data_IF_347764989883
#
_entry.id   IF_347764989883
#
_cell.length_a   1.000
_cell.length_b   1.000
_cell.length_c   1.000
_cell.angle_alpha   90.00
_cell.angle_beta   90.00
_cell.angle_gamma   90.00
#
_symmetry.space_group_name_H-M   'P 1'
#
loop_
_entity.id
_entity.type
_entity.pdbx_description
1 polymer ?
#
# COMPACT_ATOMS: atom_id res chain seq x y z
N UNK A 1 -0.80 -9.41 6.77
CA UNK A 1 -1.31 -8.47 8.24
C UNK A 1 -3.06 -9.50 8.69
N UNK A 2 -3.86 -8.96 8.26
CA UNK A 2 -5.48 -9.24 8.24
C UNK A 2 -5.36 -10.88 8.57
N UNK A 3 -5.03 -11.53 8.01
CA UNK A 3 -5.01 -12.91 8.21
C UNK A 3 -3.98 -13.17 9.43
N UNK A 4 -3.15 -12.65 9.31
CA UNK A 4 -2.11 -13.09 10.56
C UNK A 4 -2.67 -12.88 11.87
N UNK A 5 -3.08 -11.65 11.82
CA UNK A 5 -3.85 -10.98 12.98
C UNK A 5 -4.83 -11.96 13.62
N UNK A 6 -5.77 -11.80 12.62
CA UNK A 6 -7.00 -12.48 13.13
C UNK A 6 -7.30 -14.22 13.49
N UNK A 7 -5.63 -14.90 12.82
CA UNK A 7 -5.35 -16.31 13.47
C UNK A 7 -4.41 -16.19 14.98
N UNK A 8 -4.33 -15.07 14.79
CA UNK A 8 -3.02 -15.02 16.00
C UNK A 8 -1.64 -15.74 15.83
N UNK A 9 -1.10 -15.93 14.54
CA UNK A 9 0.04 -16.69 14.28
C UNK A 9 1.03 -15.94 14.70
N UNK A 10 1.10 -14.95 14.85
CA UNK A 10 2.96 -14.38 15.77
C UNK A 10 2.38 -14.53 16.99
N UNK A 11 1.34 -13.90 17.81
CA UNK A 11 0.93 -14.44 19.00
C UNK A 11 1.35 -15.77 19.00
N UNK A 12 1.15 -16.68 18.79
CA UNK A 12 1.13 -18.13 18.75
C UNK A 12 2.66 -18.59 18.95
N UNK A 13 3.00 -17.86 17.74
CA UNK A 13 5.07 -18.08 17.69
C UNK A 13 5.62 -17.34 18.96
N UNK A 14 5.34 -16.61 19.39
CA UNK A 14 6.31 -16.01 20.50
C UNK A 14 5.94 -16.04 21.46
N UNK A 15 4.73 -16.94 21.99
CA UNK A 15 4.14 -17.24 23.49
C UNK A 15 4.12 -16.83 24.27
N UNK A 16 3.33 -16.60 25.44
CA UNK A 16 3.01 -15.95 26.72
C UNK A 16 4.05 -15.10 27.07
N UNK A 17 5.35 -15.04 26.66
CA UNK A 17 5.83 -14.27 27.00
C UNK A 17 5.82 -12.76 26.70
N UNK A 18 5.21 -12.86 25.57
CA UNK A 18 5.02 -11.57 24.68
C UNK A 18 3.94 -10.95 24.65
N UNK A 19 3.30 -10.06 24.22
CA UNK A 19 2.86 -9.46 24.39
C UNK A 19 2.28 -8.21 22.73
N UNK A 20 1.44 -8.74 21.54
CA UNK A 20 1.50 -7.88 20.80
C UNK A 20 0.41 -6.82 20.41
N UNK A 21 0.75 -5.79 19.82
CA UNK A 21 -0.25 -4.70 19.87
C UNK A 21 -0.54 -4.60 18.40
N UNK A 22 -1.93 -4.82 17.64
CA UNK A 22 -1.82 -4.21 16.08
C UNK A 22 -2.58 -2.80 16.39
N UNK A 23 -1.51 -1.99 15.41
CA UNK A 23 -2.27 -0.27 15.25
C UNK A 23 -2.43 -0.49 13.86
N UNK A 24 -3.43 0.29 13.17
CA UNK A 24 -3.41 0.65 11.54
C UNK A 24 -3.57 1.85 11.50
N UNK A 25 -3.05 2.55 10.29
CA UNK A 25 -2.90 3.32 9.92
C UNK A 25 -3.85 3.48 8.34
N UNK A 26 -3.91 4.60 8.07
CA UNK A 26 -4.97 5.20 6.72
C UNK A 26 -4.11 4.56 5.59
N UNK A 27 -2.20 4.91 5.52
CA UNK A 27 -1.63 4.97 5.09
C UNK A 27 -0.17 5.07 5.45
N UNK A 28 0.94 4.53 4.36
CA UNK A 28 2.24 5.39 5.07
C UNK A 28 3.09 6.28 5.99
N UNK A 29 2.47 7.15 5.14
CA UNK A 29 3.47 8.34 5.49
C UNK A 29 3.15 8.09 7.46
N UNK A 30 1.94 8.10 7.70
CA UNK A 30 1.05 8.12 8.84
C UNK A 30 2.75 6.99 10.26
N UNK A 31 2.08 5.68 9.35
CA UNK A 31 3.03 4.77 9.61
C UNK A 31 4.62 4.69 9.80
N UNK A 32 5.47 5.74 9.13
CA UNK A 32 6.16 5.97 9.40
C UNK A 32 6.61 7.60 10.57
N UNK A 33 5.45 8.18 10.20
CA UNK A 33 5.96 9.08 11.66
C UNK A 33 6.06 7.81 13.31
N UNK A 34 4.92 6.77 13.12
CA UNK A 34 5.04 6.01 14.28
C UNK A 34 6.13 4.76 14.39
N UNK A 35 7.16 4.96 13.57
CA UNK A 35 8.05 4.02 13.51
C UNK A 35 9.39 4.53 14.16
N UNK A 36 9.42 6.24 13.46
CA UNK A 36 10.32 7.07 14.13
C UNK A 36 10.34 7.82 15.89
N UNK A 37 8.74 7.20 15.73
CA UNK A 37 8.38 7.64 17.47
C UNK A 37 8.56 6.14 18.14
N UNK A 38 8.84 5.42 17.87
CA UNK A 38 9.15 3.83 18.41
C UNK A 38 7.79 3.54 19.01
N UNK A 39 6.83 4.08 18.59
CA UNK A 39 5.45 3.90 18.63
C UNK A 39 4.74 2.21 18.41
N UNK A 40 5.73 2.01 17.29
CA UNK A 40 5.36 0.45 16.62
C UNK A 40 6.89 -0.01 16.29
N UNK A 41 6.93 -0.84 16.24
CA UNK A 41 8.20 -1.94 15.78
C UNK A 41 8.74 -2.18 13.87
N UNK A 42 7.42 -3.14 14.15
CA UNK A 42 7.27 -3.18 12.80
C UNK A 42 6.35 -3.05 11.92
N UNK A 43 6.10 -3.25 10.74
CA UNK A 43 4.52 -2.58 10.00
C UNK A 43 4.55 -3.49 8.66
N UNK A 44 3.64 -3.67 8.03
CA UNK A 44 3.47 -3.46 6.49
C UNK A 44 2.62 -2.09 5.87
N UNK A 45 3.62 -1.97 5.04
CA UNK A 45 3.56 -0.39 4.43
C UNK A 45 3.84 -0.46 3.11
N UNK A 46 3.26 0.89 2.22
CA UNK A 46 3.90 0.56 0.78
C UNK A 46 5.46 1.23 0.79
N UNK A 47 5.76 0.63 -0.43
CA UNK A 47 7.25 0.56 -0.92
C UNK A 47 7.65 1.97 -0.40
N UNK A 48 7.54 3.13 -1.43
CA UNK A 48 7.50 4.61 -1.37
C UNK A 48 7.81 4.99 0.01
N UNK A 49 7.03 4.98 0.91
CA UNK A 49 6.93 5.68 2.62
C UNK A 49 7.97 4.75 2.93
N UNK A 50 8.36 3.32 2.80
CA UNK A 50 9.38 2.45 3.66
C UNK A 50 10.54 3.09 3.17
N UNK A 51 10.94 3.52 1.48
CA UNK A 51 12.20 4.08 1.25
C UNK A 51 12.77 5.46 1.54
N UNK A 52 11.38 5.95 1.82
CA UNK A 52 11.70 7.27 2.40
C UNK A 52 11.79 7.65 3.32
N UNK A 53 11.50 6.43 4.72
CA UNK A 53 11.84 6.16 5.75
C UNK A 53 12.96 5.50 6.10
N UNK A 54 13.60 4.66 5.40
CA UNK A 54 15.21 4.14 4.80
C UNK A 54 15.80 5.51 5.04
N UNK A 55 16.09 6.37 3.96
CA UNK A 55 17.20 7.57 3.32
C UNK A 55 17.04 8.85 4.49
N UNK A 56 15.84 9.06 5.35
CA UNK A 56 15.30 9.95 6.33
C UNK A 56 15.67 9.65 7.91
N UNK A 57 16.08 7.92 7.91
CA UNK A 57 16.58 7.50 9.14
C UNK A 57 17.65 7.03 8.89
N UNK A 58 19.09 7.19 7.55
CA UNK A 58 20.00 7.34 7.38
C UNK A 58 19.96 5.62 7.32
N UNK A 59 18.94 4.44 6.99
CA UNK A 59 19.59 3.30 7.76
C UNK A 59 18.73 2.59 8.71
N UNK A 60 18.07 3.49 9.78
CA UNK A 60 17.57 2.69 10.54
C UNK A 60 15.76 2.03 10.67
N UNK A 61 15.31 2.16 9.45
CA UNK A 61 14.27 1.73 8.77
C UNK A 61 14.57 0.87 7.75
N UNK A 62 14.86 -0.69 8.07
CA UNK A 62 14.54 -1.83 6.54
C UNK A 62 13.55 -2.08 6.01
N UNK A 63 13.52 -3.11 4.61
CA UNK A 63 12.52 -3.80 4.54
C UNK A 63 13.05 -5.00 4.14
N UNK A 64 12.42 -6.26 4.94
CA UNK A 64 12.69 -7.13 5.40
C UNK A 64 11.90 -8.40 4.39
N UNK A 65 10.99 -8.25 3.98
CA UNK A 65 10.36 -8.81 3.27
C UNK A 65 9.06 -8.12 2.60
N UNK A 66 8.59 -8.96 0.97
CA UNK A 66 7.37 -8.56 0.30
C UNK A 66 5.89 -8.62 0.91
N UNK A 67 4.94 -8.05 0.69
CA UNK A 67 3.49 -8.22 1.40
C UNK A 67 2.64 -9.03 0.26
N UNK A 68 2.52 -8.16 -0.81
CA UNK A 68 1.85 -8.56 -2.15
C UNK A 68 1.95 -7.06 -2.89
N UNK A 69 2.13 -7.67 -4.19
CA UNK A 69 2.42 -7.17 -5.52
C UNK A 69 1.11 -6.09 -5.95
N UNK A 70 1.58 -5.59 -6.97
CA UNK A 70 0.39 -4.85 -7.78
C UNK A 70 -0.85 -4.39 -7.32
N UNK A 71 -1.61 -4.10 -7.72
CA UNK A 71 -3.38 -4.19 -7.13
C UNK A 71 -3.83 -2.56 -7.02
N UNK A 72 -2.57 -1.42 -7.35
CA UNK A 72 -3.14 -0.03 -7.50
C UNK A 72 -4.05 0.26 -8.69
N UNK A 73 -5.45 1.02 -8.34
CA UNK A 73 -5.99 1.15 -9.95
C UNK A 73 -6.63 2.64 -9.99
N UNK A 74 -6.63 3.62 -10.79
CA UNK A 74 -6.97 4.67 -11.06
C UNK A 74 -8.39 4.51 -11.52
N UNK A 75 -9.33 4.99 -11.02
CA UNK A 75 -10.77 4.85 -10.92
C UNK A 75 -11.50 6.45 -11.67
N UNK A 76 -12.38 6.39 -11.71
CA UNK A 76 -12.91 7.49 -12.06
C UNK A 76 -14.53 7.47 -11.69
N UNK A 77 -14.97 8.29 -10.66
CA UNK A 77 -16.44 8.52 -10.74
C UNK A 77 -17.51 7.86 -11.97
N UNK A 78 -18.79 7.53 -11.62
CA UNK A 78 -19.60 6.65 -12.88
C UNK A 78 -20.07 7.74 -13.63
N UNK A 79 -20.13 8.82 -13.02
CA UNK A 79 -19.91 10.24 -14.37
C UNK A 79 -19.31 10.72 -15.10
N UNK A 80 -18.07 10.60 -14.57
CA UNK A 80 -17.09 11.04 -15.09
C UNK A 80 -16.76 10.45 -16.57
N UNK A 81 -16.31 11.65 -17.29
CA UNK A 81 -16.19 11.55 -18.64
C UNK A 81 -14.36 11.46 -19.04
N UNK A 82 -13.67 10.93 -18.16
CA UNK A 82 -12.45 10.58 -18.25
C UNK A 82 -12.65 9.01 -18.69
N UNK A 83 -11.34 8.75 -19.71
CA UNK A 83 -10.94 7.92 -20.23
C UNK A 83 -9.81 7.38 -20.51
N UNK A 84 -8.64 8.32 -19.90
CA UNK A 84 -7.27 8.50 -20.20
C UNK A 84 -6.59 9.32 -18.99
N UNK A 85 -5.15 8.95 -18.44
CA UNK A 85 -4.59 10.67 -17.96
C UNK A 85 -4.92 11.63 -18.16
N UNK A 86 -4.61 11.76 -19.66
CA UNK A 86 -4.41 12.91 -20.32
C UNK A 86 -6.07 14.19 -19.92
N UNK A 87 -7.02 13.06 -19.80
CA UNK A 87 -8.63 13.51 -19.46
C UNK A 87 -8.58 14.22 -18.23
N UNK A 88 -7.30 13.78 -17.37
CA UNK A 88 -7.65 14.69 -15.66
C UNK A 88 -6.79 15.72 -15.86
N UNK A 89 -6.91 16.67 -16.93
CA UNK A 89 -6.51 18.05 -17.20
C UNK A 89 -7.76 18.80 -16.28
N UNK A 90 -7.06 19.81 -15.62
CA UNK A 90 -8.23 20.69 -14.81
C UNK A 90 -9.36 19.78 -13.69
N UNK A 91 -9.00 18.47 -13.47
CA UNK A 91 -9.86 17.74 -12.73
C UNK A 91 -9.47 17.51 -11.23
N UNK A 92 -9.78 17.20 -10.31
CA UNK A 92 -9.71 16.87 -8.97
C UNK A 92 -10.05 15.11 -8.75
N UNK A 93 -8.19 15.11 -8.53
CA UNK A 93 -7.96 13.43 -8.10
C UNK A 93 -7.46 13.39 -6.55
N UNK A 94 -8.17 11.72 -6.10
CA UNK A 94 -7.62 11.74 -4.45
C UNK A 94 -6.60 10.80 -5.08
N UNK A 95 -5.76 10.81 -3.74
CA UNK A 95 -4.81 9.97 -3.19
C UNK A 95 -5.25 9.35 -1.58
N UNK A 96 -4.77 8.71 -1.11
CA UNK A 96 -4.60 8.25 0.10
C UNK A 96 -4.27 8.80 0.98
N UNK A 97 -2.99 9.23 1.01
CA UNK A 97 -2.25 10.49 1.67
C UNK A 97 -1.26 10.99 0.54
N UNK A 98 -1.00 12.56 1.16
CA UNK A 98 0.42 12.76 0.28
C UNK A 98 1.11 12.21 0.53
N UNK A 99 2.47 11.83 -0.40
CA UNK A 99 3.47 11.02 0.10
C UNK A 99 3.36 9.74 0.13
N UNK A 100 2.61 8.92 0.01
CA UNK A 100 1.97 7.79 -0.21
C UNK A 100 2.87 6.85 -1.90
N UNK A 101 2.59 6.08 -1.68
CA UNK A 101 2.91 4.86 -3.02
C UNK A 101 2.09 5.49 -4.15
N UNK A 102 0.72 5.47 -3.69
CA UNK A 102 -0.55 6.14 -5.05
C UNK A 102 -0.26 7.81 -5.30
N UNK A 103 0.49 8.34 -4.07
CA UNK A 103 0.88 9.59 -4.87
C UNK A 103 1.89 9.76 -5.90
N UNK A 104 2.85 9.40 -5.45
CA UNK A 104 4.35 8.96 -6.79
C UNK A 104 3.81 8.47 -7.77
N UNK A 105 3.02 7.54 -8.06
CA UNK A 105 2.46 6.58 -9.23
C UNK A 105 1.38 7.72 -9.93
N UNK A 106 0.53 8.53 -9.57
CA UNK A 106 -0.07 9.61 -10.17
C UNK A 106 1.15 10.46 -10.42
N UNK A 107 1.97 10.79 -9.76
CA UNK A 107 2.55 12.15 -10.28
C UNK A 107 3.52 11.35 -11.70
N UNK A 108 3.83 10.74 -11.66
CA UNK A 108 4.56 9.63 -12.64
C UNK A 108 3.52 9.75 -14.11
N UNK A 109 2.44 9.09 -13.50
CA UNK A 109 1.65 8.96 -15.05
C UNK A 109 1.47 10.36 -15.03
N UNK A 110 1.07 11.17 -14.15
CA UNK A 110 1.08 12.87 -15.11
C UNK A 110 2.38 12.88 -15.73
N UNK A 111 3.36 13.22 -15.66
CA UNK A 111 4.58 13.76 -15.69
C UNK A 111 4.38 13.30 -17.71
N UNK A 112 4.34 11.45 -17.54
CA UNK A 112 4.56 10.72 -18.90
C UNK A 112 3.11 10.99 -19.78
N UNK A 113 2.60 12.23 -19.28
CA UNK A 113 1.15 12.38 -20.00
C UNK A 113 1.14 14.00 -20.16
N UNK A 114 2.04 14.88 -19.89
CA UNK A 114 3.05 16.00 -19.85
C UNK A 114 1.97 16.97 -19.07
N UNK A 115 1.30 16.14 -17.54
CA UNK A 115 0.23 16.94 -16.93
C UNK A 115 1.16 17.44 -16.07
N UNK A 116 0.70 18.06 -15.11
CA UNK A 116 1.44 18.78 -13.69
C UNK A 116 0.34 18.89 -12.31
N UNK A 117 0.64 18.68 -11.05
CA UNK A 117 -0.21 18.78 -10.22
C UNK A 117 -0.77 20.10 -10.28
N UNK A 118 -1.47 21.04 -9.51
CA UNK A 118 -1.73 22.68 -9.21
C UNK A 118 -0.76 22.82 -8.49
N UNK A 119 -0.24 22.30 -7.28
CA UNK A 119 0.67 22.37 -6.24
C UNK A 119 2.47 23.00 -7.22
N UNK A 120 2.35 22.44 -8.65
CA UNK A 120 3.72 22.25 -9.56
C UNK A 120 3.31 23.70 -10.69
N UNK A 121 2.22 24.13 -10.51
CA UNK A 121 1.70 25.46 -11.27
C UNK A 121 0.76 24.54 -12.59
N UNK A 122 0.24 23.35 -12.62
CA UNK A 122 -0.12 22.43 -13.49
C UNK A 122 -1.83 22.85 -12.95
N UNK A 123 -2.37 21.73 -14.21
CA UNK A 123 -4.08 21.88 -13.84
C UNK A 123 -4.38 20.69 -12.91
N UNK A 124 -3.97 19.68 -12.79
CA UNK A 124 -4.49 18.53 -12.06
C UNK A 124 -4.39 18.54 -9.99
N UNK A 125 -5.65 18.86 -9.84
CA UNK A 125 -6.12 19.50 -8.10
C UNK A 125 -5.96 17.49 -7.86
N UNK A 126 -4.39 17.16 -6.87
CA UNK A 126 -4.49 16.18 -5.87
C UNK A 126 -4.77 16.51 -4.94
N UNK A 127 -5.87 15.90 -4.01
CA UNK A 127 -6.67 15.93 -2.77
C UNK A 127 -5.96 14.51 -2.02
N UNK A 128 -6.29 14.36 -0.91
CA UNK A 128 -5.79 13.68 0.03
C UNK A 128 -7.15 13.46 0.56
N UNK A 129 -7.51 11.69 0.55
CA UNK A 129 -9.27 11.54 0.75
C UNK A 129 -8.46 9.84 1.66
N UNK A 130 -9.04 9.82 2.49
CA UNK A 130 -8.72 8.27 3.44
C UNK A 130 -9.41 7.32 1.89
N UNK A 131 -9.08 6.48 2.18
CA UNK A 131 -9.73 5.31 1.53
C UNK A 131 -11.08 4.77 1.29
N UNK A 132 -11.88 4.84 2.92
CA UNK A 132 -12.90 4.59 3.05
C UNK A 132 -14.10 5.75 2.79
N UNK A 133 -13.75 6.47 2.60
CA UNK A 133 -14.78 7.95 2.06
C UNK A 133 -14.66 8.55 0.95
N UNK A 134 -13.52 7.75 -0.11
CA UNK A 134 -13.61 7.92 -1.83
C UNK A 134 -15.20 8.05 -2.14
N UNK A 135 -15.49 6.54 -2.07
CA UNK A 135 -17.04 6.93 -1.96
C UNK A 135 -17.73 7.42 -2.21
N UNK A 136 -18.70 8.52 -0.88
CA UNK A 136 -18.76 9.84 -0.32
C UNK A 136 -18.17 11.04 -0.90
N UNK A 137 -17.06 11.17 -1.36
CA UNK A 137 -16.43 11.90 -2.36
C UNK A 137 -16.97 11.77 -4.28
N UNK A 138 -16.87 10.39 -4.41
CA UNK A 138 -17.96 10.06 -5.97
C UNK A 138 -18.91 10.93 -5.73
N UNK A 139 -19.66 10.35 -4.62
CA UNK A 139 -20.75 10.57 -5.07
C UNK A 139 -22.11 11.74 -4.65
N UNK A 140 -21.15 13.15 -3.88
CA UNK A 140 -21.44 13.81 -4.08
C UNK A 140 -20.64 14.64 -5.20
N UNK A 141 -19.97 14.10 -6.42
CA UNK A 141 -19.07 14.80 -7.07
C UNK A 141 -17.72 15.88 -6.68
N UNK A 142 -17.37 15.68 -5.30
CA UNK A 142 -15.99 16.36 -5.04
C UNK A 142 -14.86 16.28 -5.49
N UNK A 143 -14.57 14.46 -6.11
CA UNK A 143 -13.83 14.41 -7.07
C UNK A 143 -14.19 13.49 -8.01
N UNK A 144 -13.25 13.61 -9.10
CA UNK A 144 -13.85 13.16 -10.34
C UNK A 144 -12.91 11.58 -10.92
N UNK A 145 -11.53 11.56 -10.14
CA UNK A 145 -10.78 10.05 -10.22
C UNK A 145 -10.52 9.89 -9.01
N UNK A 146 -9.59 8.93 -8.88
CA UNK A 146 -8.95 8.53 -7.26
C UNK A 146 -7.93 7.17 -8.28
N UNK A 147 -6.59 7.47 -7.41
CA UNK A 147 -6.08 5.94 -7.21
C UNK A 147 -5.59 5.56 -6.22
N UNK A 148 -6.32 4.48 -5.90
CA UNK A 148 -6.35 3.61 -4.91
C UNK A 148 -5.73 2.03 -5.12
N UNK A 149 -5.11 1.72 -3.84
CA UNK A 149 -4.96 0.44 -4.05
C UNK A 149 -6.03 -0.86 -3.80
N UNK A 150 -5.98 -1.94 -4.19
CA UNK A 150 -7.14 -3.14 -3.69
C UNK A 150 -7.08 -3.26 -2.17
N UNK A 151 -8.41 -3.46 -1.46
CA UNK A 151 -9.37 -3.87 -2.00
C UNK A 151 -10.76 -2.98 -2.59
N UNK A 152 -9.93 -1.40 -2.51
CA UNK A 152 -10.52 -0.43 -2.83
C UNK A 152 -11.05 -0.06 -4.00
N UNK A 153 -10.21 -0.29 -4.67
CA UNK A 153 -10.50 -0.28 -6.12
C UNK A 153 -12.19 -1.31 -5.78
N UNK A 154 -12.14 -2.65 -6.09
CA UNK A 154 -13.26 -3.29 -6.29
C UNK A 154 -14.48 -3.07 -5.45
N UNK A 155 -13.71 -2.51 -4.24
CA UNK A 155 -15.20 -1.69 -3.50
C UNK A 155 -15.77 -0.59 -4.18
N UNK A 156 -15.37 0.60 -4.20
CA UNK A 156 -15.37 1.64 -5.06
C UNK A 156 -16.50 1.20 -6.55
N UNK A 157 -15.92 0.20 -7.65
CA UNK A 157 -16.70 -0.32 -8.79
C UNK A 157 -18.15 -0.91 -8.27
N UNK A 158 -17.98 -2.01 -7.43
CA UNK A 158 -19.41 -2.25 -6.48
C UNK A 158 -20.18 -1.38 -5.84
N UNK A 159 -19.70 -0.38 -5.17
CA UNK A 159 -20.51 0.26 -4.18
C UNK A 159 -21.41 1.53 -4.60
N UNK A 160 -20.25 2.27 -5.57
CA UNK A 160 -20.37 3.61 -6.42
C UNK A 160 -20.79 3.53 -8.32
N UNK A 161 -20.05 2.07 -8.31
CA UNK A 161 -20.31 2.15 -9.99
C UNK A 161 -18.95 2.56 -10.51
N UNK A 162 -17.91 3.31 -9.91
CA UNK A 162 -16.91 3.83 -10.29
C UNK A 162 -16.11 2.78 -11.91
N UNK A 163 -15.50 3.39 -12.50
CA UNK A 163 -14.64 2.95 -13.48
C UNK A 163 -13.42 2.64 -13.78
N UNK A 164 -13.00 1.50 -13.50
CA UNK A 164 -11.33 1.62 -14.00
C UNK A 164 -10.68 2.27 -15.59
N UNK A 165 -9.89 3.53 -14.98
CA UNK A 165 -9.23 4.00 -16.33
C UNK A 165 -7.81 3.88 -16.67
N UNK A 166 -7.05 3.32 -15.21
CA UNK A 166 -5.81 2.31 -15.75
C UNK A 166 -6.29 1.25 -14.55
N UNK A 167 -6.03 -0.39 -15.03
CA UNK A 167 -5.79 -1.47 -13.58
C UNK A 167 -4.64 -1.43 -13.37
N UNK A 168 -4.38 -2.20 -12.68
CA UNK A 168 -3.19 -2.75 -12.11
C UNK A 168 -1.92 -2.54 -12.83
N UNK A 169 -1.78 -3.47 -13.86
CA UNK A 169 -0.48 -3.26 -14.70
C UNK A 169 -0.42 -2.19 -15.80
N UNK A 170 -1.18 -1.56 -15.76
CA UNK A 170 -1.30 -0.40 -16.63
C UNK A 170 0.06 0.98 -15.51
N UNK A 171 -0.35 1.17 -14.40
CA UNK A 171 0.04 1.89 -13.16
C UNK A 171 1.91 2.01 -13.41
N UNK A 172 2.43 0.97 -13.40
CA UNK A 172 3.72 0.62 -12.94
C UNK A 172 4.02 -0.79 -13.47
N UNK A 173 5.58 -0.88 -14.21
CA UNK A 173 6.23 -1.68 -14.29
C UNK A 173 5.00 -3.23 -14.86
N UNK A 174 4.50 -2.59 -15.47
CA UNK A 174 3.44 -4.07 -16.59
C UNK A 174 3.02 -4.89 -15.03
N UNK A 175 2.73 -4.24 -13.53
CA UNK A 175 1.78 -5.00 -12.46
C UNK A 175 3.09 -6.01 -11.79
N UNK A 176 4.34 -5.97 -12.45
CA UNK A 176 5.21 -5.94 -11.67
C UNK A 176 5.73 -5.29 -10.50
N UNK A 177 5.29 -5.01 -9.44
CA UNK A 177 5.69 -4.16 -8.39
C UNK A 177 4.83 -4.18 -7.10
N UNK A 178 5.95 -3.64 -6.37
CA UNK A 178 5.20 -3.88 -4.98
C UNK A 178 4.28 -2.79 -4.27
N UNK A 179 3.14 -3.24 -3.73
CA UNK A 179 2.11 -2.51 -3.10
C UNK A 179 2.01 -2.41 -1.53
N UNK A 180 2.67 -3.61 -1.54
CA UNK A 180 2.61 -3.39 0.50
C UNK A 180 4.50 -4.40 0.23
N UNK A 181 4.85 -3.97 1.12
CA UNK A 181 6.09 -4.45 2.08
C UNK A 181 6.05 -4.60 3.27
N UNK A 182 7.13 -5.28 4.28
CA UNK A 182 7.37 -5.70 5.91
C UNK A 182 8.60 -4.57 5.91
N UNK A 183 8.70 -3.69 7.12
CA UNK A 183 9.26 -3.15 7.55
C UNK A 183 9.97 -3.37 8.65
N UNK A 184 10.98 -2.85 9.18
CA UNK A 184 11.14 -3.18 10.80
C UNK A 184 12.57 -2.19 11.01
N UNK A 185 12.18 -1.53 12.41
CA UNK A 185 13.02 -0.85 12.87
C UNK A 185 14.50 -1.19 13.18
N UNK A 186 15.79 -1.06 12.85
CA UNK A 186 17.06 -1.52 12.87
C UNK A 186 17.57 -2.05 14.09
N UNK A 187 17.27 -0.68 15.13
CA UNK A 187 17.30 -1.28 16.46
C UNK A 187 16.49 -1.90 17.27
N UNK A 188 15.30 -2.75 16.86
CA UNK A 188 14.48 -3.42 17.37
C UNK A 188 15.17 -4.85 16.77
N UNK A 189 15.01 -4.81 15.64
CA UNK A 189 15.66 -6.36 14.67
C UNK A 189 17.21 -5.88 15.40
N UNK A 190 17.94 -6.12 15.56
CA UNK A 190 19.08 -5.70 16.47
C UNK A 190 19.31 -6.89 18.32
N UNK A 191 18.16 -6.00 18.43
CA UNK A 191 18.31 -6.64 20.18
C UNK A 191 16.98 -7.63 20.43
N UNK A 192 15.89 -7.46 19.19
CA UNK A 192 14.92 -9.01 19.17
C UNK A 192 14.90 -9.71 18.04
N UNK A 193 16.20 -10.35 17.63
CA UNK A 193 16.10 -11.13 16.19
C UNK A 193 15.77 -11.89 16.38
N UNK A 194 15.08 -12.74 17.09
CA UNK A 194 13.90 -14.15 17.30
C UNK A 194 13.13 -13.36 17.67
N UNK A 195 12.68 -12.58 17.76
CA UNK A 195 11.01 -12.14 17.63
C UNK A 195 10.78 -11.57 16.47
N UNK A 196 12.10 -11.08 15.62
CA UNK A 196 11.88 -10.40 14.11
C UNK A 196 11.95 -11.94 13.07
N UNK A 197 12.28 -12.50 13.44
CA UNK A 197 12.67 -14.21 13.06
C UNK A 197 11.13 -14.55 13.31
N UNK A 198 10.69 -14.89 14.39
CA UNK A 198 9.43 -15.40 14.41
C UNK A 198 8.08 -14.77 13.30
N UNK A 199 8.41 -13.41 13.37
CA UNK A 199 7.40 -12.55 12.68
C UNK A 199 7.50 -12.57 11.00
N UNK A 200 8.94 -12.99 10.58
CA UNK A 200 8.86 -13.44 8.84
C UNK A 200 8.43 -14.37 8.85
N UNK A 201 8.69 -16.12 9.74
CA UNK A 201 8.16 -16.85 9.54
C UNK A 201 6.81 -16.78 9.41
N UNK A 202 6.10 -16.20 10.23
CA UNK A 202 4.56 -16.25 10.75
C UNK A 202 4.10 -15.21 9.49
N UNK A 203 4.56 -14.98 8.81
CA UNK A 203 4.61 -13.73 7.53
C UNK A 203 4.45 -15.11 6.57
N UNK A 204 5.74 -15.77 6.45
CA UNK A 204 5.55 -16.75 5.02
C UNK A 204 4.18 -17.52 5.13
N UNK A 205 4.32 -18.06 6.49
CA UNK A 205 3.04 -19.27 6.80
C UNK A 205 1.88 -19.01 6.17
N UNK A 206 1.58 -17.03 6.93
CA UNK A 206 0.60 -16.53 6.31
C UNK A 206 -0.17 -16.81 4.80
N UNK A 207 1.16 -15.71 4.07
CA UNK A 207 1.21 -15.80 2.42
C UNK A 207 1.37 -17.23 1.91
N UNK A 208 1.85 -18.58 2.50
CA UNK A 208 1.39 -19.51 2.08
C UNK A 208 0.52 -20.03 1.88
N UNK A 209 -0.90 -19.84 3.38
CA UNK A 209 -2.17 -19.94 3.46
C UNK A 209 -2.91 -19.44 2.54
N UNK A 210 -2.86 -18.18 2.48
CA UNK A 210 -3.44 -17.28 1.55
C UNK A 210 -3.75 -17.96 0.27
N UNK A 211 -2.12 -18.28 0.06
CA UNK A 211 -2.50 -18.89 -1.66
C UNK A 211 -3.22 -20.13 -1.78
N UNK A 212 -3.00 -20.68 -0.97
CA UNK A 212 -3.57 -22.26 -1.06
C UNK A 212 -5.25 -21.91 -0.60
N UNK A 213 -5.23 -21.72 -0.05
CA UNK A 213 -6.64 -21.57 0.40
C UNK A 213 -7.49 -19.85 0.67
N UNK A 214 -7.48 -19.68 -0.72
CA UNK A 214 -7.90 -18.21 -0.88
C UNK A 214 -9.69 -17.61 -0.40
N UNK A 215 -10.24 -18.64 -0.45
CA UNK A 215 -11.88 -18.35 -0.68
C UNK A 215 -11.69 -18.41 1.54
N UNK A 216 -11.20 -19.27 2.09
CA UNK A 216 -11.27 -18.87 3.71
C UNK A 216 -10.63 -17.34 4.03
N UNK A 217 -9.20 -18.13 3.46
CA UNK A 217 -8.67 -16.33 3.57
C UNK A 217 -9.67 -14.81 3.44
N UNK A 218 -9.90 -15.12 2.41
CA UNK A 218 -11.02 -14.01 1.67
C UNK A 218 -12.40 -13.65 3.13
N UNK A 219 -13.00 -14.61 3.75
CA UNK A 219 -14.07 -14.93 4.58
C UNK A 219 -13.22 -13.86 5.82
N UNK A 220 -12.15 -14.56 5.94
CA UNK A 220 -11.00 -13.86 7.66
C UNK A 220 -10.99 -12.27 7.23
N UNK A 221 -10.47 -12.12 5.95
CA UNK A 221 -10.00 -10.33 5.54
C UNK A 221 -11.68 -9.68 5.33
N UNK A 222 -12.64 -10.29 5.17
CA UNK A 222 -14.00 -9.05 5.44
C UNK A 222 -14.33 -8.99 6.37
N UNK A 223 -14.20 -10.00 7.68
CA UNK A 223 -14.25 -9.92 8.82
C UNK A 223 -13.48 -8.76 9.75
N UNK A 224 -12.24 -8.75 8.97
CA UNK A 224 -10.87 -7.78 9.77
C UNK A 224 -11.03 -6.55 9.16
N UNK A 225 -11.61 -6.26 7.83
CA UNK A 225 -12.09 -5.25 7.31
C UNK A 225 -13.46 -4.25 8.09
N UNK A 226 -14.64 -5.85 8.10
CA UNK A 226 -15.77 -4.83 9.04
C UNK A 226 -15.13 -4.60 10.48
N UNK A 227 -14.52 -5.05 10.93
CA UNK A 227 -13.76 -4.37 12.16
C UNK A 227 -13.17 -3.08 12.53
N UNK A 228 -12.76 -3.20 11.29
CA UNK A 228 -11.86 -1.53 11.30
C UNK A 228 -12.80 -0.65 10.36
N UNK A 229 -13.30 -0.87 9.97
CA UNK A 229 -14.08 0.22 8.73
C UNK A 229 -15.44 0.67 9.60
N UNK A 230 -16.09 -0.78 10.23
CA UNK A 230 -17.88 -0.63 10.67
C UNK A 230 -18.60 -1.39 9.33
N UNK A 231 -18.22 -1.28 8.14
CA UNK A 231 -18.69 -1.59 6.74
C UNK A 231 -18.59 -2.90 6.45
N UNK A 232 -19.42 -3.53 6.02
CA UNK A 232 -19.04 -5.18 5.04
C UNK A 232 -19.34 -4.93 4.08
N UNK A 233 -18.40 -6.14 3.22
CA UNK A 233 -18.64 -6.09 2.11
C UNK A 233 -18.53 -7.80 1.68
N UNK A 234 -19.35 -7.69 0.26
CA UNK A 234 -19.20 -9.29 0.38
C UNK A 234 -17.98 -9.90 -0.10
N UNK A 235 -17.85 -10.95 0.20
CA UNK A 235 -16.87 -12.14 -0.90
C UNK A 235 -16.57 -11.95 -1.74
N UNK A 236 -17.45 -12.16 -2.87
CA UNK A 236 -17.16 -11.63 -4.22
C UNK A 236 -16.40 -10.24 -5.02
N UNK A 237 -16.60 -9.69 -3.51
CA UNK A 237 -15.50 -8.28 -3.78
C UNK A 237 -14.23 -8.20 -3.73
N UNK A 238 -14.19 -8.84 -2.77
CA UNK A 238 -12.39 -9.11 -2.05
C UNK A 238 -11.75 -10.02 -2.72
N UNK A 239 -12.90 -11.21 -3.61
CA UNK A 239 -12.25 -12.59 -4.49
C UNK A 239 -11.56 -11.11 -5.72
N UNK A 240 -12.67 -10.77 -6.08
CA UNK A 240 -12.64 -9.25 -7.70
C UNK A 240 -11.12 -8.61 -7.21
N UNK A 241 -10.81 -7.74 -5.94
CA UNK A 241 -9.40 -7.59 -5.28
C UNK A 241 -8.01 -8.48 -5.61
N UNK A 242 -8.61 -9.68 -5.20
CA UNK A 242 -7.39 -10.69 -5.17
C UNK A 242 -7.42 -10.96 -6.33
N UNK A 243 -7.95 -11.00 -7.36
CA UNK A 243 -7.28 -11.07 -8.97
C UNK A 243 -6.67 -9.84 -9.30
N UNK A 244 -6.51 -8.68 -8.61
CA UNK A 244 -5.51 -7.75 -8.76
C UNK A 244 -4.24 -7.86 -8.07
N UNK A 245 -3.88 -8.79 -7.21
CA UNK A 245 -3.27 -8.86 -5.92
C UNK A 245 -2.27 -10.47 -6.16
N UNK A 246 -0.92 -9.99 -6.25
CA UNK A 246 -0.13 -11.31 -6.29
C UNK A 246 0.66 -10.86 -4.88
N UNK A 247 -0.04 -12.43 -4.01
CA UNK A 247 0.29 -12.18 -2.43
C UNK A 247 1.89 -12.94 -2.31
N UNK A 248 3.19 -12.54 -1.85
CA UNK A 248 4.18 -13.10 -2.10
C UNK A 248 5.26 -12.27 -1.14
N UNK A 249 5.92 -13.09 -0.58
CA UNK A 249 7.00 -12.67 0.24
C UNK A 249 8.30 -12.05 -0.57
N UNK A 250 8.32 -12.37 -1.63
CA UNK A 250 9.36 -12.04 -2.60
C UNK A 250 9.93 -11.12 -3.46
N UNK A 251 10.86 -10.03 -2.86
CA UNK A 251 11.12 -8.78 -3.01
C UNK A 251 11.27 -8.38 -4.02
N UNK A 252 10.80 -7.61 -5.23
CA UNK A 252 10.76 -7.14 -6.46
C UNK A 252 11.81 -5.99 -6.13
N UNK A 253 13.32 -6.00 -5.79
CA UNK A 253 14.28 -5.40 -6.07
C UNK A 253 13.90 -4.39 -6.97
N UNK A 254 14.50 -4.82 -7.97
CA UNK A 254 14.43 -3.82 -9.24
C UNK A 254 13.25 -3.03 -9.47
N UNK A 255 12.00 -2.90 -8.88
CA UNK A 255 10.96 -2.30 -8.82
C UNK A 255 11.21 -1.60 -7.62
N UNK A 256 11.40 -1.89 -6.30
CA UNK A 256 11.69 -0.80 -5.68
C UNK A 256 13.00 0.16 -5.99
N UNK A 257 13.94 -0.45 -6.32
CA UNK A 257 14.76 0.64 -7.58
C UNK A 257 14.14 1.51 -8.06
N UNK A 258 13.18 0.97 -9.22
CA UNK A 258 12.81 1.87 -10.02
C UNK A 258 11.75 2.96 -8.86
N UNK A 259 11.50 2.57 -7.94
CA UNK A 259 10.44 3.13 -7.05
C UNK A 259 11.57 4.67 -6.20
N UNK A 260 12.26 4.15 -5.76
CA UNK A 260 13.58 4.94 -5.58
C UNK A 260 13.72 6.01 -6.59
N UNK A 261 14.16 5.69 -7.79
CA UNK A 261 14.96 6.31 -8.54
C UNK A 261 13.39 7.87 -9.17
N UNK A 262 11.90 7.21 -9.42
CA UNK A 262 11.13 8.00 -9.64
C UNK A 262 10.85 8.85 -8.83
N UNK A 263 10.84 8.47 -7.41
CA UNK A 263 10.77 9.20 -5.75
C UNK A 263 11.82 10.25 -5.55
N UNK A 264 12.73 10.24 -6.48
CA UNK A 264 13.88 11.21 -6.24
C UNK A 264 13.95 12.02 -7.36
N UNK A 265 13.58 11.69 -8.53
CA UNK A 265 12.91 12.66 -9.76
C UNK A 265 11.83 13.69 -9.55
N UNK A 266 10.67 13.35 -8.39
CA UNK A 266 9.41 13.50 -8.22
C UNK A 266 9.86 14.59 -7.04
N UNK A 267 10.53 14.51 -6.32
CA UNK A 267 11.65 15.61 -5.06
C UNK A 267 10.75 14.45 -3.98
N UNK A 268 10.10 13.56 -3.94
CA UNK A 268 9.69 12.58 -2.70
C UNK A 268 10.80 11.79 -1.69
N UNK A 269 11.86 11.47 -2.48
CA UNK A 269 12.92 10.88 -1.82
C UNK A 269 14.08 11.71 -1.63
N UNK A 270 15.13 12.14 -0.82
CA UNK A 270 15.89 13.43 -1.43
C UNK A 270 16.69 13.12 -1.98
N UNK A 271 17.39 11.30 -1.68
CA UNK A 271 18.15 10.47 -2.48
C UNK A 271 17.89 9.36 -2.81
N UNK A 272 18.47 8.48 -3.33
CA UNK A 272 18.03 7.21 -3.73
C UNK A 272 18.71 6.22 -2.55
N UNK A 273 18.27 5.05 -1.96
CA UNK A 273 18.67 4.42 -0.47
C UNK A 273 20.21 4.05 -0.84
N UNK A 274 20.72 4.17 0.52
CA UNK A 274 21.97 3.27 0.44
C UNK A 274 21.74 1.41 0.33
N UNK A 275 22.83 0.93 -0.04
CA UNK A 275 23.25 -0.65 0.30
C UNK A 275 22.34 -1.19 1.61
N UNK A 276 22.08 -2.57 1.25
CA UNK A 276 21.23 -2.93 2.82
C UNK A 276 19.82 -2.01 3.06
N UNK A 277 19.05 -0.86 2.54
CA UNK A 277 17.50 -0.73 2.75
C UNK A 277 16.95 -1.97 2.75
N UNK A 278 16.85 -2.70 1.90
CA UNK A 278 16.68 -4.52 1.77
C UNK A 278 17.73 -5.31 2.55
N UNK A 279 17.09 -5.54 3.44
CA UNK A 279 17.91 -6.68 4.38
C UNK A 279 16.72 -8.50 4.31
N UNK A 280 17.25 -8.97 3.41
CA UNK A 280 16.09 -10.49 3.14
C UNK A 280 17.06 -11.46 4.03
N UNK A 281 18.51 -11.34 5.10
CA UNK A 281 19.43 -11.78 5.54
C UNK A 281 18.48 -12.87 6.38
N UNK A 282 17.09 -12.62 7.15
CA UNK A 282 15.98 -13.26 7.67
C UNK A 282 15.24 -14.17 7.05
N UNK A 283 15.07 -14.02 5.94
CA UNK A 283 14.36 -14.63 4.88
C UNK A 283 14.66 -16.69 4.91
#
# INVERSE_FOLDING_TARGET
ALYMKDQGIFEKALGDEYSVKWTAFNAGPAEVEALFAGEIDLGYIGPVPAINANVKSHGDVVIIANACDAGAVLLKSADSDIKSVADLDGKKVSVPQLGNTQHLSLLDLLAANGLKPVSEGGTVDIVEVENADVQTMFDNGSISAAIVPEPWGSILEDKCGAKVVLDYDEIMASGNYPTAVVVVRKDFMEANPEIVKAFVQAHLDATEYINAQSGEAIDIICRQIEEATGKTYEASVIDSAFSRLNITADIAEDALGEFAKVGVSQGFIATEPDEGYVDTGIL
#
